data_IF_457536936504
#
_entry.id   IF_457536936504
#
_cell.length_a   1.000
_cell.length_b   1.000
_cell.length_c   1.000
_cell.angle_alpha   90.00
_cell.angle_beta   90.00
_cell.angle_gamma   90.00
#
_symmetry.space_group_name_H-M   'P 1'
#
loop_
_entity.id
_entity.type
_entity.pdbx_description
1 polymer ?
#
# COMPACT_ATOMS: atom_id res chain seq x y z
N UNK A 1 -0.77 -18.00 19.05
CA UNK A 1 0.56 -18.14 18.07
C UNK A 1 -0.16 -17.00 16.63
N UNK A 2 -0.18 -16.21 16.28
CA UNK A 2 -1.02 -14.88 15.65
C UNK A 2 -0.11 -15.34 14.43
N UNK A 3 -0.98 -15.15 13.16
CA UNK A 3 -0.22 -16.09 12.25
C UNK A 3 -0.05 -14.93 11.14
N UNK A 4 1.60 -15.01 11.09
CA UNK A 4 1.75 -13.47 10.18
C UNK A 4 2.17 -13.42 8.78
N UNK A 5 1.28 -14.14 8.38
CA UNK A 5 1.19 -14.19 6.88
C UNK A 5 -0.21 -13.78 6.06
N UNK A 6 -0.97 -12.52 7.01
CA UNK A 6 -1.94 -11.72 6.05
C UNK A 6 -1.46 -10.24 6.05
N UNK A 7 -0.49 -9.83 6.53
CA UNK A 7 0.51 -8.43 6.75
C UNK A 7 1.51 -8.43 5.51
N UNK A 8 1.54 -7.38 4.78
CA UNK A 8 3.29 -6.79 4.33
C UNK A 8 4.38 -6.53 5.55
N UNK A 9 5.44 -6.99 4.74
CA UNK A 9 6.60 -6.45 6.10
C UNK A 9 6.81 -5.00 5.43
N UNK A 10 7.66 -4.48 5.93
CA UNK A 10 8.11 -3.05 5.69
C UNK A 10 9.06 -2.95 4.58
N UNK A 11 9.87 -4.11 3.87
CA UNK A 11 10.50 -4.02 2.45
C UNK A 11 9.38 -3.91 1.54
N UNK A 12 8.33 -4.92 1.83
CA UNK A 12 7.12 -4.75 0.66
C UNK A 12 6.59 -3.59 0.67
N UNK A 13 5.95 -3.21 1.83
CA UNK A 13 5.37 -2.14 1.77
C UNK A 13 6.44 -0.98 1.17
N UNK A 14 7.89 -0.94 1.14
CA UNK A 14 8.65 0.35 0.46
C UNK A 14 8.70 -0.01 -0.71
N UNK A 15 8.94 -1.33 -1.38
CA UNK A 15 9.21 -1.14 -2.48
C UNK A 15 7.52 -1.34 -3.26
N UNK A 16 6.43 -1.50 -2.48
CA UNK A 16 4.99 -0.84 -3.04
C UNK A 16 5.16 0.29 -3.15
N UNK A 17 5.53 1.11 -2.28
CA UNK A 17 5.61 2.74 -2.36
C UNK A 17 6.30 3.25 -2.96
N UNK A 18 7.55 2.80 -3.33
CA UNK A 18 8.57 3.12 -4.62
C UNK A 18 7.59 3.12 -6.15
N UNK A 19 7.30 1.64 -6.21
CA UNK A 19 6.52 1.57 -7.62
C UNK A 19 5.41 2.31 -7.77
N UNK A 20 4.79 2.28 -6.74
CA UNK A 20 3.66 3.17 -7.11
C UNK A 20 3.69 4.60 -7.52
N UNK A 21 5.07 5.00 -6.63
CA UNK A 21 5.40 6.75 -7.20
C UNK A 21 4.05 7.54 -7.62
N UNK A 22 4.15 8.23 -8.12
CA UNK A 22 2.84 9.21 -8.43
C UNK A 22 1.12 8.78 -8.50
N UNK A 23 1.32 7.26 -8.70
CA UNK A 23 0.07 6.84 -8.71
C UNK A 23 -0.43 6.04 -7.05
N UNK A 24 -0.02 6.81 -6.18
CA UNK A 24 0.23 5.87 -4.48
C UNK A 24 -1.07 6.56 -4.16
N UNK A 25 -1.73 7.65 -4.55
CA UNK A 25 -3.20 8.57 -4.18
C UNK A 25 -4.30 7.24 -5.05
N UNK A 26 -4.15 6.75 -5.99
CA UNK A 26 -5.64 6.34 -6.54
C UNK A 26 -4.76 4.54 -5.99
N UNK A 27 -4.03 4.28 -5.57
CA UNK A 27 -3.95 2.79 -4.89
C UNK A 27 -4.13 3.23 -3.55
N UNK A 28 -4.15 4.18 -2.67
CA UNK A 28 -4.95 4.37 -1.45
C UNK A 28 -6.59 4.54 -1.51
N UNK A 29 -7.01 4.96 -2.76
CA UNK A 29 -8.88 4.89 -2.51
C UNK A 29 -9.02 3.45 -3.04
N UNK A 30 -8.17 2.75 -4.17
CA UNK A 30 -8.78 1.41 -3.82
C UNK A 30 -8.69 0.39 -3.33
N UNK A 31 -7.47 0.74 -1.86
CA UNK A 31 -8.01 0.41 -0.47
C UNK A 31 -8.23 1.03 0.32
N UNK A 32 -9.68 1.63 0.13
CA UNK A 32 -10.52 2.26 0.72
C UNK A 32 -10.49 3.86 1.63
N UNK A 33 -9.02 3.96 1.67
CA UNK A 33 -8.89 5.34 2.46
C UNK A 33 -9.52 6.97 1.99
N UNK A 34 -10.15 7.13 2.56
CA UNK A 34 -10.76 8.25 2.25
C UNK A 34 -9.93 9.17 2.00
N UNK A 35 -10.52 10.47 0.82
CA UNK A 35 -9.96 11.59 0.17
C UNK A 35 -8.86 12.67 1.09
N UNK A 36 -9.33 12.88 2.32
CA UNK A 36 -9.50 13.64 3.49
C UNK A 36 -8.16 12.60 4.25
N UNK A 37 -7.99 11.89 4.14
CA UNK A 37 -6.88 11.18 4.49
C UNK A 37 -5.76 11.12 3.73
N UNK A 38 -5.92 10.59 2.58
CA UNK A 38 -4.77 10.48 1.69
C UNK A 38 -4.28 11.97 1.23
N UNK A 39 -5.08 13.36 1.68
CA UNK A 39 -4.67 14.47 1.52
C UNK A 39 -4.40 15.21 2.51
N UNK A 40 -4.37 14.27 3.87
CA UNK A 40 -3.14 14.31 4.89
C UNK A 40 -2.12 13.97 4.33
N UNK A 41 -1.65 12.96 3.87
CA UNK A 41 -0.24 11.98 3.53
C UNK A 41 -0.12 13.03 2.62
N UNK A 42 -0.56 13.73 1.55
CA UNK A 42 0.11 14.06 0.47
C UNK A 42 0.68 15.34 0.91
N UNK A 43 0.41 16.05 2.17
CA UNK A 43 0.95 17.73 2.91
C UNK A 43 2.13 17.42 4.05
N UNK A 44 2.15 15.56 4.21
CA UNK A 44 3.00 15.22 5.23
C UNK A 44 4.77 15.34 4.57
N UNK A 45 4.88 15.03 4.15
CA UNK A 45 6.21 14.86 2.71
C UNK A 45 6.34 15.33 1.27
N UNK A 46 7.06 16.14 1.01
CA UNK A 46 7.50 15.98 -0.22
C UNK A 46 7.81 15.20 -1.26
N UNK A 47 8.50 13.93 -0.39
CA UNK A 47 9.02 12.86 -0.58
C UNK A 47 7.64 11.65 -1.34
N UNK A 48 7.44 11.54 -2.24
CA UNK A 48 6.01 11.10 -2.47
C UNK A 48 6.35 9.34 -2.13
N UNK A 49 7.75 9.04 -1.94
CA UNK A 49 7.75 7.03 -1.80
C UNK A 49 7.65 7.14 -0.44
N UNK A 50 7.86 8.49 0.56
CA UNK A 50 8.08 8.35 2.02
C UNK A 50 6.49 8.43 2.68
N UNK A 51 5.90 9.48 1.77
CA UNK A 51 4.36 9.40 1.59
C UNK A 51 3.59 8.39 1.73
N UNK A 52 3.73 7.30 0.34
CA UNK A 52 2.98 6.22 0.14
C UNK A 52 3.59 5.23 1.03
N UNK A 53 4.81 5.00 1.28
CA UNK A 53 5.13 4.65 2.86
C UNK A 53 4.50 4.52 3.97
N UNK A 54 4.28 5.66 4.51
CA UNK A 54 3.32 5.93 5.33
C UNK A 54 1.97 6.12 5.61
N UNK A 55 1.45 6.27 4.33
CA UNK A 55 0.05 5.87 4.49
C UNK A 55 -0.07 4.20 4.18
N UNK A 56 0.79 3.45 3.21
CA UNK A 56 0.65 1.95 3.70
C UNK A 56 0.73 1.39 5.21
N UNK A 57 1.59 1.73 5.80
CA UNK A 57 1.84 1.52 6.98
C UNK A 57 0.80 1.82 7.46
N UNK A 58 0.07 3.10 7.79
CA UNK A 58 -0.70 3.42 8.69
C UNK A 58 -2.17 2.55 8.46
N UNK A 59 -2.59 2.52 6.87
CA UNK A 59 -3.84 1.59 6.51
C UNK A 59 -3.64 0.28 6.82
N UNK A 60 -2.14 -0.50 6.76
CA UNK A 60 -2.15 -1.93 7.28
C UNK A 60 -2.63 -1.91 8.80
N UNK A 61 -2.08 -0.74 9.96
CA UNK A 61 -2.09 -0.82 11.35
C UNK A 61 -3.50 -0.63 11.89
N UNK A 62 -4.46 -0.16 10.64
CA UNK A 62 -5.89 0.33 10.72
C UNK A 62 -6.57 -1.18 10.44
N UNK A 63 -6.23 -1.65 9.52
CA UNK A 63 -6.56 -2.80 9.15
C UNK A 63 -6.07 -4.19 9.32
N UNK A 64 -6.01 -4.28 10.93
CA UNK A 64 -5.16 -5.62 11.23
C UNK A 64 -5.98 -6.95 11.21
N UNK A 65 -7.09 -6.91 11.02
CA UNK A 65 -8.35 -8.26 11.25
C UNK A 65 -8.38 -8.18 9.39
N UNK A 66 -8.27 -7.87 8.56
CA UNK A 66 -8.21 -8.40 7.17
C UNK A 66 -6.80 -8.69 6.09
N UNK A 67 -6.88 -9.32 5.35
CA UNK A 67 -6.23 -9.86 4.42
C UNK A 67 -5.44 -8.76 3.68
N UNK A 68 -4.47 -7.96 4.34
CA UNK A 68 -4.08 -6.70 4.00
C UNK A 68 -2.86 -7.02 2.37
N UNK A 69 -2.58 -8.39 2.30
CA UNK A 69 -1.99 -9.18 1.04
C UNK A 69 -2.97 -9.59 0.07
N UNK A 70 -3.94 -9.70 0.17
CA UNK A 70 -4.60 -9.90 -0.96
C UNK A 70 -5.90 -8.51 -1.37
N UNK A 71 -5.90 -7.71 -0.28
CA UNK A 71 -5.71 -6.26 -0.96
C UNK A 71 -5.10 -5.65 -1.83
N UNK A 72 -4.27 -5.73 -1.34
CA UNK A 72 -2.92 -4.82 -2.24
C UNK A 72 -2.98 -5.24 -3.07
N UNK A 73 -2.43 -6.84 -3.40
CA UNK A 73 -2.66 -7.77 -4.65
C UNK A 73 -3.44 -7.63 -5.44
N UNK A 74 -5.17 -6.99 -5.61
CA UNK A 74 -6.10 -6.78 -5.96
C UNK A 74 -6.17 -5.60 -6.44
N UNK A 75 -5.65 -4.03 -5.53
CA UNK A 75 -5.45 -2.98 -6.25
C UNK A 75 -4.14 -2.41 -7.02
N UNK A 76 -3.19 -3.71 -6.75
CA UNK A 76 -2.45 -3.30 -7.99
C UNK A 76 -2.35 -3.97 -8.91
N UNK A 77 -3.25 -4.90 -9.11
CA UNK A 77 -3.69 -5.53 -10.34
C UNK A 77 -4.42 -4.72 -11.27
N UNK A 78 -5.64 -4.10 -9.99
CA UNK A 78 -6.59 -3.08 -10.92
C UNK A 78 -5.77 -2.04 -11.65
N UNK A 79 -4.56 -1.38 -11.05
CA UNK A 79 -3.56 -0.44 -11.20
C UNK A 79 -2.66 -0.59 -12.03
N UNK A 80 -2.55 -2.32 -12.89
CA UNK A 80 -1.45 -2.79 -13.99
C UNK A 80 -0.10 -2.43 -13.25
N UNK A 81 -0.11 -2.66 -12.07
CA UNK A 81 1.57 -2.92 -11.53
C UNK A 81 1.94 -4.42 -11.09
N UNK A 82 1.53 -5.32 -11.81
CA UNK A 82 2.03 -6.33 -12.11
C UNK A 82 3.19 -6.89 -12.00
N UNK A 83 4.52 -6.24 -12.13
CA UNK A 83 5.51 -5.75 -12.21
C UNK A 83 6.20 -6.18 -10.31
N UNK A 84 5.46 -5.33 -9.93
CA UNK A 84 5.46 -5.24 -8.23
C UNK A 84 4.85 -6.73 -7.75
N UNK A 85 3.65 -7.01 -8.17
CA UNK A 85 2.96 -8.71 -8.02
C UNK A 85 4.27 -9.20 -8.19
N UNK A 86 4.93 -9.97 -9.14
CA UNK A 86 6.02 -10.77 -9.24
C UNK A 86 7.68 -10.08 -8.55
N UNK A 87 7.74 -8.99 -7.93
CA UNK A 87 8.84 -9.23 -7.59
C UNK A 87 8.58 -9.21 -6.18
N UNK A 88 7.48 -9.44 -5.89
CA UNK A 88 6.96 -9.71 -4.44
C UNK A 88 6.43 -10.42 -4.33
N UNK A 89 6.36 -11.84 -5.20
CA UNK A 89 5.74 -13.33 -4.73
C UNK A 89 4.88 -13.46 -4.63
N UNK A 90 4.08 -11.93 -4.99
CA UNK A 90 2.46 -12.06 -4.35
C UNK A 90 1.61 -12.28 -5.90
N UNK A 91 2.45 -13.22 -6.93
CA UNK A 91 1.45 -13.78 -7.83
C UNK A 91 0.73 -14.67 -7.98
#
# INVERSE_FOLDING_TARGET
VGSPQLQLTKDQIRIIAEQAGSVWMKLGERLGLPADHLAYFKDSSDNVTEVATNMLTVWQEEEQEKDSISAIRDALTDLGLDTVLASLNLS
#
